data_IF_554729308619
#
_entry.id   IF_554729308619
#
_cell.length_a   1.000
_cell.length_b   1.000
_cell.length_c   1.000
_cell.angle_alpha   90.00
_cell.angle_beta   90.00
_cell.angle_gamma   90.00
#
_symmetry.space_group_name_H-M   'P 1'
#
loop_
_entity.id
_entity.type
_entity.pdbx_description
1 polymer ?
#
# COMPACT_ATOMS: atom_id res chain seq x y z
N UNK A 1 -7.96 19.44 31.71
CA UNK A 1 -7.01 18.19 31.16
C UNK A 1 -5.68 18.91 30.41
N UNK A 2 -5.02 18.31 30.51
CA UNK A 2 -3.79 18.25 29.17
C UNK A 2 -3.45 17.26 28.63
N UNK A 3 -3.04 17.10 27.26
CA UNK A 3 -2.66 16.08 26.65
C UNK A 3 -1.56 16.31 25.65
N UNK A 4 -0.66 15.64 25.21
CA UNK A 4 0.58 16.57 24.45
C UNK A 4 0.39 14.73 23.96
N UNK A 5 0.80 15.00 22.55
CA UNK A 5 1.05 13.56 21.56
C UNK A 5 2.54 14.13 20.36
N UNK A 6 3.44 13.38 20.34
CA UNK A 6 4.34 13.25 18.97
C UNK A 6 3.91 12.14 17.92
N UNK A 7 3.80 12.54 16.84
CA UNK A 7 3.98 11.66 15.93
C UNK A 7 5.09 11.73 14.53
N UNK A 8 6.03 10.43 14.94
CA UNK A 8 7.50 10.61 13.79
C UNK A 8 7.25 9.55 13.10
N UNK A 9 5.95 9.08 12.83
CA UNK A 9 6.18 8.13 11.87
C UNK A 9 6.48 8.25 10.04
N UNK A 10 7.08 7.07 9.44
CA UNK A 10 6.91 7.85 8.14
C UNK A 10 7.44 9.17 7.70
N UNK A 11 7.33 9.71 7.12
CA UNK A 11 7.53 11.30 6.68
C UNK A 11 7.05 12.33 7.74
N UNK A 12 5.89 11.89 9.12
CA UNK A 12 5.53 12.94 9.68
C UNK A 12 7.02 13.68 10.72
N UNK A 13 6.60 14.49 11.13
CA UNK A 13 7.18 14.88 12.02
C UNK A 13 6.43 16.06 12.99
N UNK A 14 5.09 15.70 13.49
CA UNK A 14 4.55 16.71 13.89
C UNK A 14 4.33 16.55 15.22
N UNK A 15 3.55 17.15 16.06
CA UNK A 15 2.94 17.19 17.49
C UNK A 15 1.42 17.92 17.47
N UNK A 16 0.63 17.30 18.55
CA UNK A 16 -0.67 17.42 18.89
C UNK A 16 -0.47 17.67 20.34
N UNK A 17 -1.22 19.08 20.53
CA UNK A 17 -1.46 19.09 22.08
C UNK A 17 -2.98 19.38 22.08
N UNK A 18 -3.97 18.97 23.55
CA UNK A 18 -4.96 19.33 23.30
C UNK A 18 -5.15 19.75 25.23
N UNK A 19 -5.83 20.80 25.30
CA UNK A 19 -6.08 21.21 26.77
C UNK A 19 -8.08 21.31 26.69
N UNK A 20 -7.92 21.23 28.14
CA UNK A 20 -9.85 21.37 28.43
C UNK A 20 -9.89 22.21 29.47
N UNK A 21 -10.54 23.32 29.43
CA UNK A 21 -11.04 23.89 30.43
C UNK A 21 -12.48 24.33 30.58
N UNK A 22 -12.74 23.96 31.50
CA UNK A 22 -14.72 23.53 31.59
C UNK A 22 -15.21 22.76 30.65
N UNK A 23 -15.95 23.89 29.46
CA UNK A 23 -16.79 23.54 28.45
C UNK A 23 -15.54 23.44 27.20
N UNK A 24 -14.52 24.20 27.29
CA UNK A 24 -13.88 25.12 26.10
C UNK A 24 -12.36 23.87 25.98
N UNK A 25 -12.57 23.22 24.59
CA UNK A 25 -11.46 22.16 24.23
C UNK A 25 -10.32 23.28 23.30
N UNK A 26 -8.74 23.55 23.25
CA UNK A 26 -8.35 24.05 23.09
C UNK A 26 -7.10 23.14 22.74
N UNK A 27 -6.49 23.47 20.92
CA UNK A 27 -6.07 22.07 20.44
C UNK A 27 -4.75 23.09 19.34
N UNK A 28 -3.57 22.70 20.12
CA UNK A 28 -2.48 23.58 19.42
C UNK A 28 -1.66 22.34 18.02
N UNK A 29 -1.20 22.30 16.95
CA UNK A 29 -0.81 21.42 16.74
C UNK A 29 0.08 21.80 15.88
N UNK A 30 1.24 21.10 15.21
CA UNK A 30 2.32 21.33 14.02
C UNK A 30 3.12 20.57 13.95
N UNK A 31 3.89 21.19 13.08
CA UNK A 31 5.63 20.36 12.88
C UNK A 31 6.16 20.66 14.28
N UNK A 32 6.64 19.27 15.01
CA UNK A 32 7.83 20.02 15.75
C UNK A 32 8.93 20.81 15.66
N UNK A 33 9.14 21.79 16.59
CA UNK A 33 10.06 22.62 16.79
C UNK A 33 9.05 24.10 15.69
N UNK A 34 7.78 23.97 15.20
CA UNK A 34 7.53 25.11 14.52
C UNK A 34 6.35 25.74 16.23
N UNK A 35 6.05 26.54 15.91
CA UNK A 35 4.86 27.49 16.46
C UNK A 35 3.65 26.86 16.69
N UNK A 36 3.32 26.06 15.84
CA UNK A 36 2.16 25.27 15.29
C UNK A 36 0.85 26.25 14.81
N UNK A 37 -0.15 25.50 15.13
CA UNK A 37 -1.52 26.53 15.09
C UNK A 37 -2.44 25.89 15.93
N UNK A 38 -3.25 26.83 16.63
CA UNK A 38 -4.17 27.38 17.47
C UNK A 38 -5.55 26.95 16.95
N UNK A 39 -6.35 26.03 17.60
CA UNK A 39 -7.95 25.78 17.25
C UNK A 39 -8.65 25.45 18.50
N UNK A 40 -9.64 26.48 18.97
CA UNK A 40 -10.34 26.43 19.92
C UNK A 40 -12.08 26.17 19.92
N UNK A 41 -12.60 25.69 20.33
CA UNK A 41 -13.85 24.91 20.53
C UNK A 41 -14.80 25.06 21.89
N UNK A 42 -16.04 25.60 21.99
CA UNK A 42 -16.75 25.57 23.10
C UNK A 42 -17.53 24.92 22.90
N UNK A 43 -18.13 23.74 24.19
CA UNK A 43 -18.86 23.01 23.74
C UNK A 43 -20.63 23.52 25.16
N UNK A 44 -21.68 22.59 25.18
CA UNK A 44 -22.68 22.77 25.71
C UNK A 44 -22.35 22.83 27.37
N UNK A 45 -21.68 22.02 27.20
CA UNK A 45 -20.98 21.55 28.87
C UNK A 45 -20.08 20.80 28.89
N UNK A 46 -18.94 20.51 30.33
CA UNK A 46 -17.60 20.47 30.25
C UNK A 46 -17.84 18.64 30.33
N UNK A 47 -18.86 18.17 30.58
CA UNK A 47 -18.73 16.58 30.10
C UNK A 47 -19.04 16.54 28.61
N UNK A 48 -19.77 17.33 27.64
CA UNK A 48 -20.17 17.03 26.33
C UNK A 48 -18.25 17.33 25.85
N UNK A 49 -17.47 18.26 26.32
CA UNK A 49 -16.15 18.43 25.65
C UNK A 49 -15.50 17.50 25.76
N UNK A 50 -15.29 16.83 27.42
CA UNK A 50 -14.22 15.59 28.04
C UNK A 50 -15.00 14.60 26.67
N UNK A 51 -16.03 14.42 26.75
CA UNK A 51 -15.95 13.06 25.81
C UNK A 51 -15.69 13.26 24.23
N UNK A 52 -15.79 14.57 24.00
CA UNK A 52 -14.94 14.51 22.50
C UNK A 52 -13.76 14.91 22.23
N UNK A 53 -13.24 14.94 23.19
CA UNK A 53 -11.96 15.10 23.83
C UNK A 53 -11.07 13.45 23.83
N UNK A 54 -11.99 13.30 24.30
CA UNK A 54 -12.10 11.78 24.35
C UNK A 54 -11.51 10.69 22.67
N UNK A 55 -12.62 11.16 22.20
CA UNK A 55 -13.05 10.41 20.59
C UNK A 55 -11.67 10.76 20.00
N UNK A 56 -11.43 12.53 20.10
CA UNK A 56 -10.10 13.03 19.27
C UNK A 56 -9.22 12.17 19.82
N UNK A 57 -8.83 12.38 21.11
CA UNK A 57 -7.55 11.42 21.57
C UNK A 57 -7.46 10.05 20.63
N UNK A 58 -8.36 8.91 20.77
CA UNK A 58 -8.60 7.72 20.11
C UNK A 58 -8.26 7.95 18.50
N UNK A 59 -8.76 8.95 17.86
CA UNK A 59 -8.25 8.75 17.02
C UNK A 59 -6.92 9.55 16.26
N UNK A 60 -6.79 10.20 17.07
CA UNK A 60 -5.24 10.54 16.43
C UNK A 60 -3.80 9.22 17.06
N UNK A 61 -4.21 8.53 17.93
CA UNK A 61 -3.23 7.54 18.31
C UNK A 61 -3.66 6.38 17.16
N UNK A 62 -5.29 6.29 16.79
CA UNK A 62 -5.16 5.65 15.68
C UNK A 62 -4.62 5.95 14.55
N UNK A 63 -4.04 7.33 14.43
CA UNK A 63 -3.33 7.75 13.39
C UNK A 63 -1.95 7.70 13.71
N UNK A 64 -1.16 6.95 14.57
CA UNK A 64 0.05 7.10 15.03
C UNK A 64 0.67 7.79 16.09
N UNK A 65 -0.16 8.65 16.48
CA UNK A 65 0.31 9.82 17.78
C UNK A 65 0.29 8.82 18.90
N UNK A 66 1.45 8.73 19.50
CA UNK A 66 2.11 8.54 21.22
C UNK A 66 2.01 9.78 21.97
N UNK A 67 1.35 9.40 22.69
CA UNK A 67 1.48 10.18 24.26
C UNK A 67 3.05 10.31 24.66
N UNK A 68 3.02 11.46 24.97
CA UNK A 68 4.45 12.31 25.18
C UNK A 68 4.24 13.18 26.51
N UNK A 69 5.14 13.45 27.08
CA UNK A 69 5.56 14.17 28.45
C UNK A 69 5.82 15.44 27.50
N UNK A 70 5.93 16.84 27.67
CA UNK A 70 5.79 18.12 27.06
C UNK A 70 7.47 18.30 27.41
N UNK A 71 7.55 18.26 29.07
CA UNK A 71 9.02 18.33 29.82
C UNK A 71 10.17 17.64 28.96
N UNK A 72 10.07 16.46 28.14
CA UNK A 72 10.81 15.24 28.15
C UNK A 72 11.31 16.46 26.42
N UNK A 73 12.72 15.90 25.85
CA UNK A 73 13.10 16.22 24.92
C UNK A 73 12.44 15.12 23.38
N UNK A 74 12.12 15.90 23.17
CA UNK A 74 11.46 15.17 21.44
C UNK A 74 12.28 14.48 20.60
N UNK A 75 12.54 13.39 20.49
CA UNK A 75 13.73 12.83 20.01
C UNK A 75 13.85 13.06 18.24
N UNK A 76 15.16 13.50 18.27
CA UNK A 76 15.31 14.20 16.60
C UNK A 76 14.97 13.02 15.37
N UNK A 77 13.82 13.43 14.56
CA UNK A 77 14.32 12.42 13.27
C UNK A 77 14.83 12.27 12.49
N UNK A 78 15.40 11.18 12.53
CA UNK A 78 16.65 11.38 11.15
C UNK A 78 16.39 11.88 9.96
N UNK A 79 17.20 12.67 9.08
CA UNK A 79 16.47 12.97 7.56
C UNK A 79 16.19 11.49 7.04
N UNK A 80 15.51 11.42 6.38
CA UNK A 80 15.06 9.92 5.42
C UNK A 80 15.51 10.69 4.35
N UNK A 81 15.86 9.58 3.55
CA UNK A 81 16.55 9.20 2.06
C UNK A 81 15.23 9.76 0.72
N UNK A 82 15.89 10.59 -0.10
CA UNK A 82 14.68 10.74 -1.46
C UNK A 82 14.18 9.18 -1.50
N UNK A 83 14.85 8.41 -1.71
CA UNK A 83 14.54 6.90 -2.22
C UNK A 83 13.25 6.44 -0.99
N UNK A 84 13.29 6.65 0.44
CA UNK A 84 12.64 6.36 1.26
C UNK A 84 11.48 7.55 1.17
N UNK A 85 11.67 8.37 0.99
CA UNK A 85 10.35 9.56 0.69
C UNK A 85 9.83 9.12 -0.68
N UNK A 86 9.86 8.82 -1.60
CA UNK A 86 9.45 8.28 -2.79
C UNK A 86 8.32 6.67 -2.28
N UNK A 87 9.41 5.92 -1.75
CA UNK A 87 8.60 4.62 -1.21
C UNK A 87 7.53 5.01 -0.64
N UNK A 88 7.51 5.60 0.67
CA UNK A 88 6.33 6.73 1.17
C UNK A 88 5.38 7.27 0.32
N UNK A 89 5.78 8.19 -0.72
CA UNK A 89 4.71 8.48 -1.48
C UNK A 89 4.32 7.46 -2.33
N UNK A 90 4.84 6.85 -3.07
CA UNK A 90 4.02 5.17 -3.61
C UNK A 90 3.03 4.95 -2.95
N UNK A 91 3.54 4.52 -1.55
CA UNK A 91 2.67 3.37 -0.72
C UNK A 91 1.35 4.20 -0.20
N UNK A 92 1.17 5.55 -0.09
CA UNK A 92 0.39 6.45 0.38
C UNK A 92 -0.24 6.90 -0.43
N UNK A 93 -0.07 6.73 -2.10
CA UNK A 93 -0.85 7.09 -3.57
C UNK A 93 -1.97 5.65 -3.27
N UNK A 94 -1.19 4.80 -3.08
CA UNK A 94 -1.92 3.27 -3.39
C UNK A 94 -3.14 3.22 -2.33
N UNK A 95 -2.56 3.30 -0.96
CA UNK A 95 -3.70 3.64 -0.02
C UNK A 95 -4.88 4.46 0.07
N UNK A 96 -4.36 5.29 -0.49
CA UNK A 96 -5.51 6.89 -0.91
C UNK A 96 -6.48 6.72 -1.76
N UNK A 97 -5.74 6.08 -2.73
CA UNK A 97 -6.30 5.56 -3.93
C UNK A 97 -7.87 4.63 -3.66
N UNK A 98 -7.70 3.59 -2.67
CA UNK A 98 -8.24 2.40 -2.64
C UNK A 98 -9.29 2.87 -1.30
N UNK A 99 -10.64 3.50 -2.05
CA UNK A 99 -11.64 3.47 -1.51
C UNK A 99 -12.56 2.86 -0.69
N UNK A 100 -12.11 1.66 -1.27
CA UNK A 100 -13.13 0.14 -0.52
C UNK A 100 -12.68 -0.58 0.78
N UNK A 101 -11.26 0.55 1.35
CA UNK A 101 -10.93 0.04 2.51
C UNK A 101 -11.63 0.31 3.69
N UNK A 102 -13.13 1.23 3.46
CA UNK A 102 -13.82 1.42 4.21
C UNK A 102 -15.15 1.14 4.10
N UNK A 103 -15.63 0.63 3.37
CA UNK A 103 -16.98 0.37 2.83
C UNK A 103 -17.52 -1.32 2.66
N UNK A 104 -16.94 -1.63 1.72
CA UNK A 104 -17.13 -3.35 1.85
C UNK A 104 -16.29 -3.97 1.10
N UNK A 105 -15.23 -4.63 1.24
CA UNK A 105 -13.68 -5.37 0.81
C UNK A 105 -14.51 -6.99 -0.10
N UNK A 106 -15.45 -7.08 -0.03
CA UNK A 106 -16.22 -8.24 -0.96
C UNK A 106 -16.53 -7.41 -2.16
N UNK A 107 -16.66 -6.07 -2.61
CA UNK A 107 -16.81 -5.52 -3.67
C UNK A 107 -15.60 -4.55 -4.71
N UNK A 108 -14.24 -4.92 -3.86
CA UNK A 108 -12.81 -4.61 -4.33
C UNK A 108 -13.18 -4.62 -5.74
N UNK A 109 -12.82 -3.67 -6.27
CA UNK A 109 -12.42 -3.59 -8.03
C UNK A 109 -10.65 -2.91 -8.34
N UNK A 110 -10.09 -3.84 -8.65
CA UNK A 110 -8.80 -3.30 -8.94
C UNK A 110 -8.64 -2.04 -9.98
N UNK A 111 -9.87 -1.84 -10.81
CA UNK A 111 -10.08 -1.32 -11.97
C UNK A 111 -10.61 0.53 -11.40
N UNK A 112 -10.80 0.33 -10.18
CA UNK A 112 -11.76 0.93 -10.11
C UNK A 112 -10.64 1.67 -9.09
N UNK A 113 -9.89 1.05 -8.43
CA UNK A 113 -9.28 1.64 -7.68
C UNK A 113 -7.52 2.24 -8.45
N UNK A 114 -7.26 1.62 -9.43
CA UNK A 114 -6.74 2.50 -10.50
C UNK A 114 -6.83 3.82 -11.45
N UNK A 115 -8.03 3.55 -11.53
CA UNK A 115 -8.73 4.74 -11.65
C UNK A 115 -8.88 5.86 -10.91
N UNK A 116 -8.70 5.58 -9.39
CA UNK A 116 -8.25 6.80 -8.42
C UNK A 116 -7.19 7.13 -8.28
N UNK A 117 -6.39 6.39 -8.02
CA UNK A 117 -5.28 6.03 -8.43
C UNK A 117 -4.69 7.14 -9.62
N UNK A 118 -4.98 7.31 -10.61
CA UNK A 118 -4.91 7.90 -11.66
C UNK A 118 -5.23 9.17 -11.74
N UNK A 119 -6.49 9.24 -10.94
CA UNK A 119 -7.09 11.00 -10.76
C UNK A 119 -6.07 11.88 -9.91
N UNK A 120 -5.79 10.71 -9.08
CA UNK A 120 -4.35 11.07 -7.76
C UNK A 120 -3.18 11.76 -8.37
N UNK A 121 -2.77 10.99 -9.14
CA UNK A 121 -1.49 10.98 -9.82
C UNK A 121 -1.41 12.33 -10.98
N UNK A 122 -2.56 12.75 -11.47
CA UNK A 122 -2.83 13.54 -12.66
C UNK A 122 -2.79 14.83 -11.69
N UNK A 123 -2.93 14.78 -10.61
CA UNK A 123 -2.40 16.28 -10.01
C UNK A 123 -1.71 16.73 -9.51
N UNK A 124 -0.82 15.83 -9.39
CA UNK A 124 1.59 15.82 -9.48
C UNK A 124 1.64 16.25 -10.73
N UNK A 125 2.85 17.38 -10.54
CA UNK A 125 3.81 17.08 -11.64
C UNK A 125 4.45 16.24 -11.86
N UNK A 126 5.26 16.19 -13.15
CA UNK A 126 6.06 15.06 -13.90
C UNK A 126 7.27 14.35 -12.86
N UNK A 127 8.01 15.46 -11.83
CA UNK A 127 8.60 14.66 -11.46
C UNK A 127 8.50 14.13 -10.13
N UNK A 128 7.00 13.87 -9.70
CA UNK A 128 6.24 12.86 -9.23
C UNK A 128 5.73 11.86 -9.72
N UNK A 129 5.64 11.29 -10.63
CA UNK A 129 5.11 10.65 -11.67
C UNK A 129 6.18 9.93 -11.97
N UNK A 130 7.43 10.39 -12.21
CA UNK A 130 8.65 9.78 -12.44
C UNK A 130 9.07 8.78 -11.28
N UNK A 131 9.26 9.31 -9.93
CA UNK A 131 9.51 8.73 -8.95
C UNK A 131 8.52 7.62 -8.44
N UNK A 132 6.75 7.91 -8.86
CA UNK A 132 6.02 6.79 -8.76
C UNK A 132 6.12 5.57 -9.48
N UNK A 133 6.90 5.63 -10.71
CA UNK A 133 7.20 4.95 -11.42
C UNK A 133 8.08 4.34 -11.32
N UNK A 134 9.43 4.93 -10.85
CA UNK A 134 10.54 4.35 -10.34
C UNK A 134 10.27 3.15 -9.51
N UNK A 135 9.25 3.82 -8.65
CA UNK A 135 8.98 2.66 -7.29
C UNK A 135 8.30 1.52 -7.94
N UNK A 136 7.05 1.76 -8.55
CA UNK A 136 6.72 1.11 -9.19
C UNK A 136 7.23 -0.43 -9.52
N UNK A 137 8.12 0.09 -10.44
CA UNK A 137 9.26 -1.17 -11.25
C UNK A 137 10.16 -2.09 -10.20
N UNK A 138 10.93 -1.32 -8.94
CA UNK A 138 11.34 -1.29 -7.91
C UNK A 138 10.72 -2.73 -7.43
N UNK A 139 9.17 -2.28 -7.11
CA UNK A 139 8.21 -3.19 -6.36
C UNK A 139 8.19 -4.56 -7.23
N UNK A 140 7.37 -4.45 -8.55
CA UNK A 140 7.32 -5.39 -9.32
C UNK A 140 8.43 -5.87 -9.55
N UNK A 141 9.52 -5.66 -9.37
CA UNK A 141 10.99 -6.73 -9.16
C UNK A 141 11.39 -7.55 -8.07
N UNK A 142 10.86 -6.83 -6.82
CA UNK A 142 10.81 -7.40 -5.32
C UNK A 142 9.68 -9.15 -5.87
N UNK A 143 8.74 -8.65 -6.31
CA UNK A 143 7.92 -9.69 -6.48
C UNK A 143 8.64 -10.76 -7.52
N UNK A 144 9.46 -10.50 -8.00
CA UNK A 144 9.60 -11.33 -9.39
C UNK A 144 10.09 -12.63 -8.33
N UNK A 145 9.86 -13.91 -8.11
CA UNK A 145 10.47 -14.72 -7.37
C UNK A 145 9.36 -15.78 -7.17
N UNK A 146 10.29 -17.07 -6.93
CA UNK A 146 9.58 -18.59 -7.19
C UNK A 146 8.33 -18.35 -6.00
N UNK A 147 8.61 -17.52 -4.81
CA UNK A 147 7.54 -18.29 -4.32
C UNK A 147 6.40 -17.19 -4.60
N UNK A 148 5.99 -15.90 -5.41
CA UNK A 148 5.31 -15.29 -5.75
C UNK A 148 4.77 -15.89 -7.06
N UNK A 149 5.66 -16.27 -7.91
CA UNK A 149 5.16 -17.23 -8.93
C UNK A 149 3.90 -18.27 -8.23
N UNK A 150 4.66 -19.12 -7.35
CA UNK A 150 4.12 -20.63 -6.53
C UNK A 150 2.45 -20.22 -6.10
N UNK A 151 2.31 -18.47 -5.40
CA UNK A 151 0.95 -17.93 -5.02
C UNK A 151 0.30 -17.91 -6.64
N UNK A 152 0.95 -17.52 -7.36
CA UNK A 152 -0.22 -17.06 -8.69
C UNK A 152 -0.91 -18.14 -9.32
N UNK A 153 -0.35 -19.26 -8.95
CA UNK A 153 -0.83 -20.55 -9.39
C UNK A 153 -1.98 -21.03 -8.37
N UNK A 154 -1.25 -21.12 -7.16
CA UNK A 154 -2.50 -21.38 -6.08
C UNK A 154 -3.91 -20.52 -6.22
N UNK A 155 -3.66 -19.28 -6.08
CA UNK A 155 -4.60 -18.62 -6.10
C UNK A 155 -5.82 -18.22 -7.38
N UNK A 156 -4.76 -17.87 -8.84
CA UNK A 156 -5.85 -17.98 -9.60
C UNK A 156 -5.73 -19.04 -10.90
N UNK A 157 -4.36 -19.95 -10.85
CA UNK A 157 -4.01 -20.60 -11.59
C UNK A 157 -5.10 -21.68 -12.16
N UNK A 158 -5.38 -22.63 -13.36
CA UNK A 158 -5.93 -23.53 -13.29
C UNK A 158 -5.71 -24.65 -12.55
N UNK A 159 -6.87 -25.22 -12.12
CA UNK A 159 -6.23 -26.72 -11.48
C UNK A 159 -6.97 -27.47 -11.47
N UNK A 160 -6.61 -29.12 -11.40
CA UNK A 160 -7.92 -30.38 -11.34
C UNK A 160 -7.55 -30.74 -10.10
N UNK A 161 -8.62 -31.48 -9.37
CA UNK A 161 -8.95 -32.19 -8.27
C UNK A 161 -9.24 -33.47 -7.88
N UNK A 162 -8.10 -34.55 -8.27
CA UNK A 162 -8.42 -35.56 -7.84
C UNK A 162 -7.49 -36.68 -6.62
N UNK A 163 -8.73 -37.31 -6.22
CA UNK A 163 -8.30 -37.87 -5.09
C UNK A 163 -7.64 -37.11 -3.61
N UNK A 164 -8.32 -36.15 -3.36
CA UNK A 164 -7.49 -35.18 -2.38
C UNK A 164 -6.45 -34.63 -2.50
N UNK A 165 -5.65 -34.72 -3.89
CA UNK A 165 -4.72 -33.94 -4.23
C UNK A 165 -4.99 -33.29 -5.45
N UNK A 166 -4.99 -31.37 -5.10
CA UNK A 166 -5.35 -30.27 -6.21
C UNK A 166 -3.71 -30.74 -6.96
N UNK A 167 -4.25 -30.56 -8.43
CA UNK A 167 -2.81 -30.54 -8.95
C UNK A 167 -3.20 -29.17 -10.36
N UNK A 168 -2.45 -28.33 -9.97
CA UNK A 168 -2.24 -26.89 -10.94
C UNK A 168 -1.33 -27.02 -11.80
N UNK A 169 -1.81 -26.08 -13.28
CA UNK A 169 -0.93 -25.63 -14.21
C UNK A 169 0.29 -24.97 -13.82
N UNK A 170 1.01 -25.77 -14.99
CA UNK A 170 2.52 -25.44 -14.47
C UNK A 170 3.29 -23.99 -15.61
N UNK A 171 2.40 -23.87 -16.36
CA UNK A 171 2.55 -22.43 -17.06
C UNK A 171 2.22 -21.03 -16.76
N UNK A 172 3.60 -20.79 -16.47
CA UNK A 172 3.44 -18.92 -16.11
C UNK A 172 3.78 -18.16 -17.27
N UNK A 173 2.56 -17.63 -17.35
CA UNK A 173 2.33 -16.17 -18.85
C UNK A 173 3.09 -15.34 -18.31
N UNK A 174 4.31 -14.53 -18.59
CA UNK A 174 5.60 -13.54 -18.53
C UNK A 174 3.92 -12.37 -18.10
N UNK A 175 3.01 -12.39 -19.00
CA UNK A 175 2.68 -10.52 -19.13
C UNK A 175 1.18 -11.17 -17.56
N UNK A 176 1.13 -12.02 -17.63
CA UNK A 176 -0.05 -12.77 -16.62
C UNK A 176 0.42 -12.85 -15.17
N UNK A 177 2.03 -13.15 -15.44
CA UNK A 177 2.61 -13.19 -13.85
C UNK A 177 3.27 -11.40 -13.70
N UNK A 178 3.01 -10.14 -14.73
CA UNK A 178 3.37 -9.54 -14.33
C UNK A 178 2.36 -8.66 -14.14
N UNK A 179 0.87 -8.91 -14.26
CA UNK A 179 -0.45 -8.39 -13.84
C UNK A 179 -0.66 -8.62 -12.53
N UNK A 180 -0.38 -9.79 -12.10
CA UNK A 180 -0.67 -10.48 -10.65
C UNK A 180 0.17 -10.09 -10.13
N UNK A 181 1.63 -9.63 -10.29
CA UNK A 181 2.32 -8.84 -8.74
C UNK A 181 1.57 -7.40 -9.11
N UNK A 182 1.14 -7.16 -10.11
CA UNK A 182 0.38 -5.53 -9.47
C UNK A 182 -0.83 -5.76 -8.86
N UNK A 183 -1.36 -6.53 -9.00
CA UNK A 183 -2.94 -6.92 -8.80
C UNK A 183 -2.19 -7.04 -6.41
N UNK A 184 -0.94 -7.53 -6.78
CA UNK A 184 -0.60 -7.80 -4.84
C UNK A 184 0.01 -6.33 -4.38
N UNK A 185 0.41 -5.13 -5.19
CA UNK A 185 0.89 -3.79 -5.33
C UNK A 185 -0.44 -3.23 -4.83
N UNK A 186 -1.21 -3.53 -5.66
CA UNK A 186 -2.48 -2.35 -4.46
C UNK A 186 -3.24 -3.17 -3.45
N UNK A 187 -2.91 -4.20 -2.81
CA UNK A 187 -2.84 -4.39 -1.44
C UNK A 187 -2.34 -3.85 -0.57
N UNK A 188 -1.61 -2.77 -0.94
CA UNK A 188 -0.87 -2.13 -0.09
C UNK A 188 0.29 -2.43 0.99
N UNK A 189 1.00 -1.65 1.05
CA UNK A 189 2.79 -1.79 1.86
C UNK A 189 2.49 -2.82 3.17
N UNK A 190 1.26 -2.80 3.57
CA UNK A 190 1.92 -4.25 4.90
C UNK A 190 1.03 -5.31 4.52
N UNK A 191 0.79 -5.73 3.41
CA UNK A 191 -0.14 -6.88 2.58
C UNK A 191 1.49 -7.49 1.57
N UNK A 192 1.79 -6.30 1.13
CA UNK A 192 2.97 -6.39 0.28
C UNK A 192 4.37 -7.11 0.97
N UNK A 193 4.87 -6.23 2.70
CA UNK A 193 5.62 -6.66 3.38
C UNK A 193 5.40 -8.37 4.04
N UNK A 194 4.25 -8.69 4.70
CA UNK A 194 3.96 -9.74 4.70
C UNK A 194 4.02 -11.05 3.89
N UNK A 195 4.03 -10.64 2.85
CA UNK A 195 3.84 -12.22 1.64
C UNK A 195 5.41 -12.00 1.15
N UNK A 196 6.23 -10.99 0.74
CA UNK A 196 7.65 -11.10 0.83
C UNK A 196 8.31 -11.89 1.71
N UNK A 197 7.99 -11.66 2.69
CA UNK A 197 8.29 -12.37 4.35
C UNK A 197 7.77 -13.82 4.29
N UNK A 198 6.86 -14.08 4.04
CA UNK A 198 6.08 -15.48 3.81
C UNK A 198 4.44 -15.43 2.78
N UNK A 199 4.81 -16.04 1.93
CA UNK A 199 3.57 -16.51 1.29
C UNK A 199 1.94 -16.93 1.59
N UNK A 200 2.59 -17.09 2.93
CA UNK A 200 1.11 -17.89 3.96
C UNK A 200 0.39 -17.26 4.33
N UNK A 201 1.18 -15.87 4.84
CA UNK A 201 0.23 -14.81 5.69
C UNK A 201 -0.82 -14.31 4.36
N UNK A 202 -0.55 -14.52 2.95
CA UNK A 202 -1.41 -13.82 2.04
C UNK A 202 -3.26 -14.16 2.22
N UNK A 203 -3.30 -15.32 2.74
CA UNK A 203 -4.96 -15.75 3.41
C UNK A 203 -4.74 -16.22 4.92
N UNK A 204 -4.04 -15.12 5.84
CA UNK A 204 -3.95 -15.75 7.31
C UNK A 204 -5.33 -14.70 7.75
N UNK A 205 -6.38 -14.29 6.84
CA UNK A 205 -7.36 -13.69 7.57
C UNK A 205 -6.90 -12.40 8.56
N UNK A 206 -5.56 -12.14 8.27
CA UNK A 206 -5.12 -10.25 8.84
C UNK A 206 -5.32 -9.32 7.65
N UNK A 207 -5.19 -9.86 6.27
CA UNK A 207 -5.65 -9.04 5.02
C UNK A 207 -7.04 -9.52 4.68
N UNK A 208 -8.00 -9.05 4.00
CA UNK A 208 -9.29 -8.66 3.70
C UNK A 208 -8.91 -9.01 2.09
N UNK A 209 -8.36 -10.07 1.55
CA UNK A 209 -8.40 -10.82 -0.15
C UNK A 209 -9.68 -11.06 -0.60
N UNK A 210 -10.08 -10.49 -1.84
CA UNK A 210 -11.11 -10.73 -2.35
C UNK A 210 -10.73 -12.03 -3.75
N UNK A 211 -10.48 -12.70 -3.67
CA UNK A 211 -10.39 -14.22 -4.90
C UNK A 211 -11.45 -13.93 -5.83
N UNK A 212 -10.89 -13.45 -6.82
CA UNK A 212 -11.90 -12.93 -8.24
C UNK A 212 -10.21 -12.55 -9.32
N UNK A 213 -10.83 -11.55 -10.35
CA UNK A 213 -9.91 -11.61 -11.13
C UNK A 213 -8.63 -11.02 -10.63
N UNK A 214 -7.10 -11.28 -10.33
CA UNK A 214 -5.85 -11.11 -9.76
C UNK A 214 -5.10 -10.83 -10.28
N UNK A 215 -5.29 -9.97 -11.07
CA UNK A 215 -4.81 -9.47 -12.11
C UNK A 215 -5.16 -7.47 -12.49
N UNK A 216 -3.80 -7.14 -12.70
CA UNK A 216 -4.25 -5.76 -13.09
C UNK A 216 -3.21 -4.58 -13.68
N UNK A 217 -3.32 -4.92 -15.05
CA UNK A 217 -2.61 -4.80 -15.99
C UNK A 217 -2.16 -3.23 -16.21
N UNK A 218 -3.22 -2.26 -15.70
CA UNK A 218 -3.30 -0.83 -15.98
C UNK A 218 -2.50 0.07 -15.06
N UNK A 219 -2.01 -1.06 -13.67
CA UNK A 219 -1.37 -0.34 -12.94
C UNK A 219 0.07 0.34 -14.25
N UNK A 220 0.49 -0.48 -14.56
CA UNK A 220 1.66 -0.75 -15.44
C UNK A 220 1.61 0.53 -15.92
N UNK A 221 0.82 1.62 -16.14
CA UNK A 221 0.38 2.66 -17.02
C UNK A 221 -0.19 3.62 -16.15
N UNK A 222 -0.37 3.60 -15.01
CA UNK A 222 -1.06 4.49 -14.29
C UNK A 222 -0.70 6.02 -14.09
N UNK A 223 1.03 5.69 -14.43
CA UNK A 223 2.00 7.08 -14.11
C UNK A 223 1.70 7.92 -15.27
N UNK A 224 1.82 7.17 -16.66
CA UNK A 224 1.70 8.02 -17.85
C UNK A 224 0.07 8.23 -18.46
N UNK A 225 -0.64 7.43 -17.97
CA UNK A 225 -2.73 7.64 -18.08
C UNK A 225 -2.63 9.64 -16.98
N UNK A 226 -1.77 9.12 -15.98
CA UNK A 226 -1.98 10.60 -15.12
C UNK A 226 -1.43 11.66 -15.69
N UNK A 227 0.01 11.49 -16.39
CA UNK A 227 0.16 12.26 -16.91
C UNK A 227 -0.43 13.01 -18.19
N UNK A 228 -1.14 11.85 -19.30
CA UNK A 228 -1.97 12.17 -20.37
C UNK A 228 -3.15 13.22 -20.15
N UNK A 229 -4.24 12.93 -19.17
CA UNK A 229 -4.69 13.54 -18.59
C UNK A 229 -4.53 15.21 -18.60
N UNK A 230 -3.51 15.56 -18.18
CA UNK A 230 -3.26 16.80 -18.37
C UNK A 230 -2.78 17.53 -19.54
N UNK A 231 -2.34 16.55 -20.23
CA UNK A 231 -1.22 17.04 -21.64
C UNK A 231 -1.68 16.74 -23.01
N UNK A 232 -2.94 16.61 -23.17
CA UNK A 232 -3.85 16.15 -24.33
C UNK A 232 -3.32 14.47 -24.92
N UNK A 233 -2.87 13.95 -24.05
CA UNK A 233 -2.62 12.54 -24.36
C UNK A 233 -1.16 12.79 -25.53
N UNK A 234 -0.90 13.85 -25.97
CA UNK A 234 0.27 13.64 -26.75
C UNK A 234 1.93 13.16 -26.64
N UNK A 235 1.85 12.53 -25.32
CA UNK A 235 2.66 12.23 -24.58
C UNK A 235 3.14 10.77 -23.48
N UNK A 236 2.41 10.33 -23.98
CA UNK A 236 2.01 9.14 -23.54
C UNK A 236 3.00 8.21 -23.34
N UNK A 237 4.32 8.27 -23.48
CA UNK A 237 5.43 7.30 -22.98
C UNK A 237 6.87 8.09 -22.37
N UNK A 238 6.20 9.24 -21.81
CA UNK A 238 7.23 10.13 -21.76
C UNK A 238 7.84 10.32 -19.97
N UNK A 239 7.03 9.12 -19.05
CA UNK A 239 7.65 8.84 -17.94
C UNK A 239 8.11 8.02 -17.25
N UNK A 240 8.17 6.33 -18.46
CA UNK A 240 8.67 5.58 -18.49
C UNK A 240 10.48 5.92 -18.96
N UNK A 241 10.41 6.42 -20.05
CA UNK A 241 11.63 6.84 -20.49
C UNK A 241 12.55 8.04 -20.09
N UNK A 242 11.61 8.85 -19.19
CA UNK A 242 12.43 9.85 -18.49
C UNK A 242 12.88 9.18 -17.30
N UNK A 243 11.91 8.20 -16.39
CA UNK A 243 12.68 7.47 -15.15
C UNK A 243 13.57 6.57 -16.01
N UNK A 244 14.18 6.08 -16.32
CA UNK A 244 15.08 4.92 -17.13
C UNK A 244 15.54 5.85 -17.36
N UNK A 245 16.12 7.10 -17.96
CA UNK A 245 17.27 7.75 -18.25
C UNK A 245 17.46 8.49 -16.98
N UNK A 246 16.81 9.14 -16.05
CA UNK A 246 17.21 9.54 -14.61
C UNK A 246 17.83 7.84 -13.88
N UNK A 247 17.69 7.02 -13.57
CA UNK A 247 17.36 6.10 -12.62
C UNK A 247 17.61 4.44 -13.85
N UNK A 248 18.68 4.63 -14.45
CA UNK A 248 19.34 3.69 -15.21
C UNK A 248 19.78 2.26 -14.88
N UNK A 249 20.01 2.16 -13.35
CA UNK A 249 19.90 1.36 -12.50
C UNK A 249 18.50 0.51 -12.33
N UNK A 250 17.67 1.10 -12.13
CA UNK A 250 16.23 0.35 -12.32
C UNK A 250 16.20 -0.55 -13.07
N UNK A 251 15.99 -1.47 -13.00
CA UNK A 251 15.84 -2.44 -14.03
C UNK A 251 14.18 -2.53 -14.31
N UNK A 252 14.34 -2.58 -15.79
CA UNK A 252 12.78 -2.57 -15.86
C UNK A 252 11.30 -3.85 -15.98
N UNK A 253 10.62 -4.17 -15.65
CA UNK A 253 10.22 -4.99 -14.79
C UNK A 253 9.59 -6.19 -16.02
N UNK A 254 9.89 -5.76 -17.43
CA UNK A 254 9.79 -6.84 -18.34
C UNK A 254 11.31 -6.91 -18.95
N UNK A 255 12.32 -6.57 -18.19
CA UNK A 255 13.62 -7.47 -18.87
C UNK A 255 14.04 -8.66 -18.66
N UNK A 256 14.01 -8.97 -20.29
CA UNK A 256 14.38 -10.64 -20.08
C UNK A 256 15.78 -10.73 -19.57
N UNK A 257 16.70 -9.98 -18.29
CA UNK A 257 17.45 -10.24 -17.68
C UNK A 257 16.81 -10.53 -16.18
N UNK A 258 15.82 -10.16 -15.96
CA UNK A 258 15.53 -10.76 -14.85
C UNK A 258 15.39 -12.10 -14.69
N UNK A 259 16.04 -12.56 -14.02
CA UNK A 259 15.78 -14.73 -13.61
C UNK A 259 15.66 -14.61 -12.16
N UNK A 260 14.58 -15.15 -12.06
CA UNK A 260 14.45 -15.95 -10.55
C UNK A 260 14.91 -16.82 -10.05
N UNK A 261 15.58 -16.37 -8.73
CA UNK A 261 16.77 -17.12 -7.64
C UNK A 261 16.42 -18.77 -7.88
N UNK A 262 15.40 -18.92 -7.88
CA UNK A 262 15.08 -20.60 -7.98
C UNK A 262 13.83 -20.78 -8.71
N UNK A 263 13.82 -22.23 -9.51
CA UNK A 263 12.58 -22.22 -10.07
C UNK A 263 10.88 -22.39 -9.33
N UNK A 264 9.96 -21.87 -9.32
CA UNK A 264 8.53 -21.59 -9.06
C UNK A 264 8.23 -23.51 -8.63
N UNK A 265 7.84 -23.86 -7.48
CA UNK A 265 6.68 -25.01 -7.59
C UNK A 265 5.86 -25.29 -8.68
N UNK A 266 5.26 -26.06 -8.42
CA UNK A 266 4.02 -26.04 -9.39
C UNK A 266 3.17 -27.37 -9.28
N UNK A 267 2.00 -27.53 -10.23
CA UNK A 267 1.34 -28.89 -9.98
C UNK A 267 1.48 -29.23 -8.43
N UNK A 268 1.18 -30.70 -8.27
CA UNK A 268 0.69 -30.98 -6.91
C UNK A 268 1.48 -31.09 -5.82
N UNK A 269 3.06 -30.36 -6.06
CA UNK A 269 3.99 -29.93 -4.85
C UNK A 269 3.63 -29.09 -4.27
N UNK A 270 2.75 -28.28 -5.05
CA UNK A 270 2.08 -26.42 -4.27
C UNK A 270 1.46 -27.62 -3.16
N UNK A 271 0.85 -28.67 -2.85
CA UNK A 271 -0.14 -28.54 -1.94
C UNK A 271 0.64 -29.33 -0.72
N UNK A 272 1.95 -29.82 -1.41
CA UNK A 272 2.61 -30.44 0.15
C UNK A 272 3.75 -29.37 0.16
N UNK A 273 3.98 -27.99 -0.53
CA UNK A 273 4.98 -27.35 -0.24
C UNK A 273 3.80 -26.41 1.15
N UNK A 274 2.76 -26.35 0.29
CA UNK A 274 1.96 -24.91 0.75
C UNK A 274 0.11 -25.25 1.54
N UNK A 275 0.40 -26.66 2.56
CA UNK A 275 -0.89 -26.98 2.27
C UNK A 275 -1.85 -26.20 3.28
N UNK A 276 -1.74 -25.45 3.88
CA UNK A 276 -2.21 -24.68 4.62
C UNK A 276 -3.01 -23.59 3.67
N UNK A 277 -2.29 -22.80 2.86
CA UNK A 277 -2.79 -21.87 1.83
C UNK A 277 -3.56 -22.19 0.60
N UNK A 278 -3.09 -23.43 0.16
CA UNK A 278 -3.75 -23.86 -1.03
C UNK A 278 -5.62 -24.76 -0.94
N UNK A 279 -5.57 -25.35 0.52
CA UNK A 279 -6.58 -25.50 1.55
C UNK A 279 -7.56 -24.84 1.23
N UNK A 280 -7.31 -23.03 1.88
CA UNK A 280 -7.88 -21.77 1.84
C UNK A 280 -8.39 -21.19 0.67
N UNK A 281 -7.11 -21.55 -0.12
CA UNK A 281 -7.44 -21.05 -1.84
C UNK A 281 -8.39 -21.70 -2.09
N UNK A 282 -8.77 -23.11 -1.98
CA UNK A 282 -9.36 -23.36 -2.90
C UNK A 282 -11.28 -23.47 -2.41
N UNK A 283 -11.01 -22.97 -0.59
CA UNK A 283 -12.33 -23.06 -0.23
C UNK A 283 -13.09 -21.79 -0.87
N UNK A 284 -12.26 -20.81 -0.83
CA UNK A 284 -12.65 -19.64 -1.51
C UNK A 284 -12.74 -19.19 -3.21
N UNK A 285 -12.28 -20.53 -3.72
CA UNK A 285 -12.13 -20.38 -5.03
C UNK A 285 -13.97 -21.09 -5.30
N UNK A 286 -14.66 -22.37 -4.88
CA UNK A 286 -15.22 -23.11 -4.71
C UNK A 286 -16.62 -22.51 -3.98
N UNK A 287 -16.46 -20.85 -3.21
CA UNK A 287 -17.64 -20.54 -2.77
C UNK A 287 -18.19 -18.97 -3.45
#
# INVERSE_FOLDING_TARGET
MTKFFINQNELSDKFWKVEVDKNVQKVTYGKIGSAGKVSEKEFPTEEICLQETEKLIKQKQSKGYIAWEESQPIPVKADVSEEEKAEVYFWQSIEKANKWKHVNWQEYDAEEHIDNLIELLSKVGKPRLILFEKVLQEKLNQLYTAEIAALSFILDGPYSYENGVANFDDYLSDDGFIYFRCWLLLQGKAFFEAITEDINSCLSGKYKVVLGECWAERLLKASEEAYGVTHDNEELCKIDEAMSALYPHVIHYDSLQNEMATEPVTGTELQEKYPELVAKALALRES
#
